data_IF_775107209936
#
_entry.id   IF_775107209936
#
_cell.length_a   1.000
_cell.length_b   1.000
_cell.length_c   1.000
_cell.angle_alpha   90.00
_cell.angle_beta   90.00
_cell.angle_gamma   90.00
#
_symmetry.space_group_name_H-M   'P 1'
#
loop_
_entity.id
_entity.type
_entity.pdbx_description
1 polymer ?
2 polymer ?
3 non-polymer ?
#
# COMPACT_ATOMS: atom_id res chain seq x y z
N UNK A 1 -3.35 3.91 -14.35
CA UNK A 1 -2.38 3.21 -13.48
C UNK A 1 -1.31 4.18 -12.96
N UNK A 2 -1.43 5.45 -13.35
CA UNK A 2 -0.46 6.46 -12.93
C UNK A 2 -0.48 6.65 -11.42
N UNK A 3 -1.68 6.75 -10.85
CA UNK A 3 -1.83 6.94 -9.42
C UNK A 3 -1.21 5.79 -8.63
N UNK A 4 -1.27 4.59 -9.18
CA UNK A 4 -0.69 3.42 -8.52
C UNK A 4 0.83 3.54 -8.49
N UNK A 5 1.40 3.96 -9.60
CA UNK A 5 2.85 4.12 -9.71
C UNK A 5 3.34 5.21 -8.77
N UNK A 6 2.66 6.36 -8.80
CA UNK A 6 3.02 7.48 -7.95
C UNK A 6 2.75 7.17 -6.48
N UNK A 7 1.75 6.33 -6.22
CA UNK A 7 1.40 5.95 -4.86
C UNK A 7 2.58 5.30 -4.16
N UNK A 8 3.32 4.46 -4.89
CA UNK A 8 4.48 3.79 -4.34
C UNK A 8 5.48 4.81 -3.81
N UNK A 9 5.63 5.91 -4.55
CA UNK A 9 6.55 6.97 -4.17
C UNK A 9 6.03 7.72 -2.94
N UNK A 10 4.71 7.86 -2.86
CA UNK A 10 4.07 8.55 -1.74
C UNK A 10 4.13 7.69 -0.48
N UNK A 11 4.02 6.38 -0.65
CA UNK A 11 4.07 5.45 0.46
C UNK A 11 5.50 5.33 0.99
N UNK A 12 6.45 5.32 0.06
CA UNK A 12 7.86 5.21 0.40
C UNK A 12 8.42 6.56 0.83
N UNK A 13 8.62 6.73 2.13
CA UNK A 13 9.13 7.99 2.67
C UNK A 13 10.64 7.93 2.85
N UNK A 14 11.17 6.74 3.09
CA UNK A 14 12.61 6.59 3.30
C UNK A 14 13.37 6.64 1.97
N UNK A 15 12.66 6.36 0.89
CA UNK A 15 13.26 6.41 -0.43
C UNK A 15 14.15 5.22 -0.74
N UNK A 16 13.60 4.03 -0.65
CA UNK A 16 14.36 2.81 -0.93
C UNK A 16 13.66 1.97 -1.98
N UNK A 17 12.50 2.46 -2.43
CA UNK A 17 11.75 1.75 -3.44
C UNK A 17 11.04 0.53 -2.89
N UNK A 18 10.79 0.56 -1.59
CA UNK A 18 10.10 -0.54 -0.92
C UNK A 18 9.16 -0.03 0.17
N UNK A 19 8.00 -0.67 0.23
CA UNK A 19 6.99 -0.33 1.22
C UNK A 19 7.16 -1.21 2.46
N UNK A 20 7.79 -0.65 3.48
CA UNK A 20 8.01 -1.38 4.72
C UNK A 20 6.76 -1.33 5.60
N UNK A 21 6.69 -2.20 6.60
CA UNK A 21 5.55 -2.25 7.50
C UNK A 21 5.37 -0.91 8.21
N UNK A 22 6.48 -0.33 8.67
CA UNK A 22 6.45 0.94 9.36
C UNK A 22 5.99 2.06 8.43
N UNK A 23 6.34 1.94 7.15
CA UNK A 23 5.97 2.94 6.15
C UNK A 23 4.49 2.82 5.82
N UNK A 24 4.01 1.59 5.69
CA UNK A 24 2.60 1.37 5.38
C UNK A 24 1.72 1.85 6.51
N UNK A 25 2.25 1.79 7.73
CA UNK A 25 1.52 2.24 8.91
C UNK A 25 1.11 3.70 8.74
N UNK A 26 2.09 4.56 8.49
CA UNK A 26 1.83 6.00 8.31
C UNK A 26 0.85 6.26 7.18
N UNK A 27 0.94 5.45 6.13
CA UNK A 27 0.06 5.59 4.97
C UNK A 27 -1.38 5.23 5.31
N UNK A 28 -1.58 4.02 5.79
CA UNK A 28 -2.93 3.54 6.10
C UNK A 28 -3.52 4.19 7.36
N UNK A 29 -2.70 4.78 8.23
CA UNK A 29 -3.24 5.43 9.42
C UNK A 29 -3.79 6.81 9.07
N UNK A 30 -3.08 7.54 8.22
CA UNK A 30 -3.52 8.87 7.80
C UNK A 30 -4.78 8.76 6.95
N UNK A 31 -4.95 7.58 6.36
CA UNK A 31 -6.11 7.28 5.54
C UNK A 31 -7.40 7.43 6.33
N UNK A 32 -7.34 7.08 7.62
CA UNK A 32 -8.49 7.19 8.47
C UNK A 32 -8.67 5.99 9.36
N UNK A 33 -8.94 4.84 8.74
CA UNK A 33 -9.14 3.59 9.48
C UNK A 33 -7.80 3.05 9.99
N UNK A 34 -7.43 3.46 11.20
CA UNK A 34 -6.17 3.03 11.79
C UNK A 34 -6.34 1.68 12.46
N UNK A 35 -5.81 0.64 11.82
CA UNK A 35 -5.89 -0.71 12.35
C UNK A 35 -4.66 -1.02 13.19
N UNK A 36 -4.65 -2.19 13.82
CA UNK A 36 -3.53 -2.58 14.67
C UNK A 36 -2.33 -3.02 13.84
N UNK A 37 -1.17 -3.13 14.48
CA UNK A 37 0.06 -3.55 13.82
C UNK A 37 -0.12 -4.89 13.14
N UNK A 38 -0.86 -5.78 13.80
CA UNK A 38 -1.14 -7.11 13.26
C UNK A 38 -1.92 -7.02 11.97
N UNK A 39 -2.94 -6.16 11.95
CA UNK A 39 -3.76 -5.97 10.78
C UNK A 39 -2.96 -5.32 9.66
N UNK A 40 -2.08 -4.39 10.03
CA UNK A 40 -1.23 -3.72 9.06
C UNK A 40 -0.27 -4.74 8.45
N UNK A 41 0.25 -5.63 9.30
CA UNK A 41 1.14 -6.68 8.85
C UNK A 41 0.36 -7.64 7.96
N UNK A 42 -0.86 -7.98 8.40
CA UNK A 42 -1.75 -8.85 7.64
C UNK A 42 -1.91 -8.33 6.24
N UNK A 43 -2.06 -7.01 6.14
CA UNK A 43 -2.21 -6.34 4.86
C UNK A 43 -1.09 -6.69 3.93
N UNK A 44 0.15 -6.56 4.39
CA UNK A 44 1.29 -6.86 3.54
C UNK A 44 1.48 -8.36 3.41
N UNK A 45 0.97 -9.12 4.37
CA UNK A 45 1.08 -10.58 4.31
C UNK A 45 0.29 -11.09 3.11
N UNK A 46 -0.85 -10.46 2.86
CA UNK A 46 -1.70 -10.84 1.73
C UNK A 46 -1.34 -10.00 0.50
N UNK A 47 -0.38 -9.08 0.70
CA UNK A 47 0.08 -8.23 -0.38
C UNK A 47 1.49 -8.66 -0.81
N UNK A 48 1.94 -9.76 -0.22
CA UNK A 48 3.25 -10.31 -0.50
C UNK A 48 3.11 -11.68 -1.15
N UNK A 49 3.71 -11.85 -2.31
CA UNK A 49 3.64 -13.11 -3.04
C UNK A 49 5.04 -13.69 -3.25
N UNK A 50 6.04 -12.83 -3.29
CA UNK A 50 7.41 -13.27 -3.50
C UNK A 50 8.01 -13.84 -2.22
N UNK A 51 7.30 -13.66 -1.10
CA UNK A 51 7.78 -14.17 0.17
C UNK A 51 8.93 -13.38 0.72
N UNK A 52 8.69 -12.11 1.00
CA UNK A 52 9.72 -11.24 1.54
C UNK A 52 9.18 -10.41 2.70
N UNK A 53 7.86 -10.32 2.80
CA UNK A 53 7.25 -9.57 3.88
C UNK A 53 6.87 -8.15 3.48
N UNK A 54 7.41 -7.68 2.37
CA UNK A 54 7.12 -6.33 1.90
C UNK A 54 6.46 -6.38 0.52
N UNK A 55 5.95 -5.23 0.09
CA UNK A 55 5.31 -5.14 -1.22
C UNK A 55 6.23 -4.40 -2.19
N UNK A 56 6.71 -5.11 -3.21
CA UNK A 56 7.58 -4.48 -4.20
C UNK A 56 6.72 -3.98 -5.36
N UNK A 57 7.36 -3.42 -6.38
CA UNK A 57 6.65 -2.88 -7.53
C UNK A 57 5.71 -3.92 -8.16
N UNK A 58 6.27 -5.05 -8.55
CA UNK A 58 5.49 -6.12 -9.19
C UNK A 58 4.34 -6.60 -8.29
N UNK A 59 4.64 -6.83 -7.02
CA UNK A 59 3.64 -7.29 -6.06
C UNK A 59 2.52 -6.26 -5.92
N UNK A 60 2.91 -4.99 -5.83
CA UNK A 60 1.97 -3.89 -5.71
C UNK A 60 1.02 -3.87 -6.90
N UNK A 61 1.59 -4.03 -8.09
CA UNK A 61 0.82 -4.03 -9.33
C UNK A 61 -0.15 -5.21 -9.39
N UNK A 62 0.36 -6.41 -9.12
CA UNK A 62 -0.46 -7.62 -9.18
C UNK A 62 -1.54 -7.64 -8.10
N UNK A 63 -1.22 -7.17 -6.90
CA UNK A 63 -2.19 -7.19 -5.82
C UNK A 63 -3.30 -6.17 -6.05
N UNK A 64 -2.93 -4.98 -6.53
CA UNK A 64 -3.91 -3.94 -6.78
C UNK A 64 -4.71 -4.24 -8.05
N UNK A 65 -4.01 -4.62 -9.09
CA UNK A 65 -4.66 -4.93 -10.37
C UNK A 65 -4.77 -6.43 -10.56
N UNK A 66 -5.74 -7.04 -9.89
CA UNK A 66 -5.94 -8.48 -9.99
C UNK A 66 -6.94 -8.80 -11.10
N UNK A 67 -6.54 -9.68 -12.00
CA UNK A 67 -7.39 -10.08 -13.11
C UNK A 67 -7.97 -11.46 -12.83
N UNK B 1 -8.68 -9.11 7.34
CA UNK B 1 -8.62 -8.97 5.86
C UNK B 1 -8.77 -7.50 5.50
N UNK B 2 -7.65 -6.78 5.52
CA UNK B 2 -7.62 -5.35 5.24
C UNK B 2 -7.19 -5.05 3.79
N UNK B 3 -6.93 -6.09 3.01
CA UNK B 3 -6.53 -5.96 1.59
C UNK B 3 -7.16 -4.73 0.90
N UNK B 4 -8.48 -4.58 1.02
CA UNK B 4 -9.20 -3.47 0.39
C UNK B 4 -8.69 -2.12 0.90
N UNK B 5 -8.11 -2.11 2.09
CA UNK B 5 -7.56 -0.90 2.66
C UNK B 5 -6.32 -0.48 1.88
N UNK B 6 -5.64 -1.44 1.21
CA UNK B 6 -4.48 -1.08 0.38
C UNK B 6 -5.00 -0.12 -0.71
N UNK B 7 -6.00 -0.55 -1.52
CA UNK B 7 -6.60 0.32 -2.53
C UNK B 7 -7.21 1.58 -1.91
N UNK B 8 -7.47 1.55 -0.59
CA UNK B 8 -8.03 2.72 0.09
C UNK B 8 -7.15 3.96 -0.12
N UNK B 9 -5.86 4.03 0.38
CA UNK B 9 -5.03 5.20 0.11
C UNK B 9 -4.77 5.34 -1.40
N UNK B 10 -4.83 4.22 -2.11
CA UNK B 10 -4.66 4.25 -3.57
C UNK B 10 -5.78 5.08 -4.19
N UNK B 11 -7.00 4.85 -3.71
CA UNK B 11 -8.18 5.58 -4.16
C UNK B 11 -8.07 7.03 -3.70
N UNK B 12 -7.43 7.21 -2.55
CA UNK B 12 -7.21 8.54 -2.00
C UNK B 12 -6.26 9.30 -2.91
N UNK B 13 -5.33 8.57 -3.54
CA UNK B 13 -4.40 9.18 -4.47
C UNK B 13 -5.17 9.78 -5.63
N UNK B 14 -6.13 9.01 -6.15
CA UNK B 14 -6.97 9.48 -7.24
C UNK B 14 -7.84 10.65 -6.76
N UNK B 15 -8.27 10.57 -5.51
CA UNK B 15 -9.09 11.61 -4.89
C UNK B 15 -8.25 12.87 -4.70
N UNK B 16 -6.99 12.67 -4.35
CA UNK B 16 -6.05 13.77 -4.14
C UNK B 16 -5.79 14.47 -5.46
N UNK B 17 -5.86 13.70 -6.54
CA UNK B 17 -5.67 14.24 -7.87
C UNK B 17 -6.83 15.18 -8.20
N UNK B 18 -8.03 14.74 -7.83
CA UNK B 18 -9.23 15.53 -8.03
C UNK B 18 -9.18 16.76 -7.13
N UNK B 19 -8.72 16.55 -5.89
CA UNK B 19 -8.59 17.64 -4.93
C UNK B 19 -7.55 18.64 -5.43
X LIG C 1 10.47 2.84 2.14
X LIG D 1 7.22 -9.31 -1.36
#
# INVERSE_FOLDING_TARGET
EEEIREAFRVFDKDGNGYISAAELRHVMTNLGEKLTDEEVDEMIREADIDGDGQVNYEEFVQMMTAK
RAANLWPSPLMIKRSKKNS
CA CA
CA CA
#
